data_IF_265034143790
#
_entry.id   IF_265034143790
#
_cell.length_a   1.000
_cell.length_b   1.000
_cell.length_c   1.000
_cell.angle_alpha   90.00
_cell.angle_beta   90.00
_cell.angle_gamma   90.00
#
_symmetry.space_group_name_H-M   'P 1'
#
loop_
_entity.id
_entity.type
_entity.pdbx_description
1 polymer ?
#
# COMPACT_ATOMS: atom_id res chain seq x y z
N UNK A 1 -43.40 -17.92 -4.88
CA UNK A 1 -43.40 -17.48 -3.67
C UNK A 1 -42.12 -17.58 -2.90
N UNK A 2 -40.67 -17.76 -3.33
CA UNK A 2 -39.50 -17.91 -2.27
C UNK A 2 -38.48 -16.40 -2.61
N UNK A 3 -39.41 -15.78 -3.58
CA UNK A 3 -38.64 -14.01 -4.00
C UNK A 3 -39.66 -13.20 -3.24
N UNK A 4 -41.03 -13.02 -3.20
CA UNK A 4 -41.83 -12.38 -1.75
C UNK A 4 -41.28 -12.73 -0.48
N UNK A 5 -41.11 -14.22 0.02
CA UNK A 5 -40.85 -14.68 1.00
C UNK A 5 -39.24 -13.10 1.66
N UNK A 6 -38.32 -13.61 0.46
CA UNK A 6 -37.02 -12.98 0.34
C UNK A 6 -37.11 -11.64 0.88
N UNK A 7 -37.81 -10.75 -0.07
CA UNK A 7 -38.21 -9.58 -0.22
C UNK A 7 -38.87 -8.98 1.35
N UNK A 8 -39.78 -9.85 1.83
CA UNK A 8 -40.26 -9.65 3.19
C UNK A 8 -39.57 -9.59 3.92
N UNK A 9 -38.73 -10.91 4.30
CA UNK A 9 -37.58 -10.29 5.26
C UNK A 9 -36.89 -9.28 5.13
N UNK A 10 -35.90 -9.15 4.05
CA UNK A 10 -35.16 -7.68 4.28
C UNK A 10 -35.95 -6.78 4.43
N UNK A 11 -37.60 -6.13 4.81
CA UNK A 11 -37.97 -5.39 5.28
C UNK A 11 -38.08 -5.70 7.31
N UNK A 12 -38.14 -6.54 7.29
CA UNK A 12 -38.23 -7.19 8.56
C UNK A 12 -36.46 -6.98 9.39
N UNK A 13 -35.39 -7.61 8.16
CA UNK A 13 -33.74 -7.16 8.75
C UNK A 13 -33.77 -5.70 8.47
N UNK A 14 -34.34 -5.18 7.48
CA UNK A 14 -34.29 -3.32 7.59
C UNK A 14 -34.48 -2.71 8.91
N UNK A 15 -35.69 -3.60 9.84
CA UNK A 15 -36.64 -2.90 10.69
C UNK A 15 -35.38 -3.27 12.35
N UNK A 16 -34.43 -4.74 12.15
CA UNK A 16 -33.67 -5.27 13.38
C UNK A 16 -32.29 -3.84 12.97
N UNK A 17 -32.09 -3.85 12.16
CA UNK A 17 -30.87 -2.86 11.77
C UNK A 17 -31.06 -1.52 12.30
N UNK A 18 -31.74 -0.86 11.75
CA UNK A 18 -32.38 0.61 12.38
C UNK A 18 -32.63 0.54 14.17
N UNK A 19 -33.15 -0.50 14.29
CA UNK A 19 -33.20 -0.20 15.94
C UNK A 19 -32.36 -0.44 16.93
N UNK A 20 -32.59 0.66 17.92
CA UNK A 20 -30.85 0.65 18.71
C UNK A 20 -30.82 -0.95 19.73
N UNK A 21 -31.02 -2.32 18.42
CA UNK A 21 -30.68 -3.20 19.70
C UNK A 21 -29.44 -3.26 20.18
N UNK A 22 -28.85 -4.07 20.87
CA UNK A 22 -27.67 -4.60 21.48
C UNK A 22 -26.60 -4.98 20.56
N UNK A 23 -25.27 -4.46 20.07
CA UNK A 23 -24.49 -5.10 19.13
C UNK A 23 -24.33 -6.72 18.74
N UNK A 24 -24.83 -7.44 19.47
CA UNK A 24 -25.05 -9.01 19.31
C UNK A 24 -26.11 -9.06 18.39
N UNK A 25 -27.27 -8.69 18.66
CA UNK A 25 -28.25 -8.80 17.55
C UNK A 25 -27.84 -8.30 16.25
N UNK A 26 -27.01 -7.01 15.98
CA UNK A 26 -26.60 -6.60 14.93
C UNK A 26 -24.93 -7.61 14.35
N UNK A 27 -24.38 -8.12 15.15
CA UNK A 27 -23.66 -9.12 15.00
C UNK A 27 -23.99 -10.34 13.98
N UNK A 28 -25.05 -10.67 14.73
CA UNK A 28 -25.67 -11.65 14.68
C UNK A 28 -26.90 -11.79 12.87
N UNK A 29 -27.34 -10.77 13.00
CA UNK A 29 -28.15 -10.38 11.89
C UNK A 29 -27.16 -9.85 10.49
N UNK A 30 -26.15 -9.61 10.76
CA UNK A 30 -24.72 -9.42 10.03
C UNK A 30 -24.18 -10.79 9.36
N UNK A 31 -23.81 -11.37 10.41
CA UNK A 31 -23.49 -12.74 10.24
C UNK A 31 -24.43 -13.62 9.15
N UNK A 32 -25.88 -14.09 9.05
CA UNK A 32 -26.94 -14.30 8.81
C UNK A 32 -27.17 -13.85 6.83
N UNK A 33 -26.92 -12.41 7.09
CA UNK A 33 -26.88 -11.33 5.79
C UNK A 33 -25.25 -11.87 4.97
N UNK A 34 -24.25 -11.83 5.67
CA UNK A 34 -23.30 -12.43 4.98
C UNK A 34 -23.52 -13.54 4.00
N UNK A 35 -23.78 -14.74 4.68
CA UNK A 35 -24.13 -16.05 4.97
C UNK A 35 -25.39 -16.33 3.01
N UNK A 36 -25.74 -15.12 3.32
CA UNK A 36 -26.92 -14.76 2.17
C UNK A 36 -26.56 -14.27 0.82
N UNK A 37 -25.30 -13.16 1.40
CA UNK A 37 -24.64 -12.71 0.14
C UNK A 37 -23.83 -13.31 -0.18
N UNK A 38 -23.03 -14.36 0.40
CA UNK A 38 -22.00 -15.63 0.08
C UNK A 38 -22.98 -16.72 -0.86
N UNK A 39 -23.99 -16.64 -0.88
CA UNK A 39 -24.50 -17.46 -1.97
C UNK A 39 -25.92 -16.88 -2.99
N UNK A 40 -24.79 -15.26 -3.34
CA UNK A 40 -25.17 -15.16 -4.43
C UNK A 40 -26.33 -14.61 -4.91
N UNK A 41 -27.28 -13.95 -3.45
CA UNK A 41 -27.99 -13.40 -3.15
C UNK A 41 -28.07 -11.71 -3.16
N UNK A 42 -29.03 -11.25 -4.10
CA UNK A 42 -29.15 -10.01 -4.02
C UNK A 42 -29.86 -9.47 -3.55
N UNK A 43 -29.17 -8.19 -2.01
CA UNK A 43 -29.66 -7.85 -1.23
C UNK A 43 -30.03 -6.40 -2.22
N UNK A 44 -31.20 -5.36 -1.64
CA UNK A 44 -31.65 -4.23 -2.29
C UNK A 44 -30.60 -3.38 -1.96
N UNK A 45 -30.59 -2.27 -2.46
CA UNK A 45 -30.17 -1.08 -2.57
C UNK A 45 -29.97 -0.48 -1.33
N UNK A 46 -31.12 -0.21 -0.35
CA UNK A 46 -31.59 0.62 0.46
C UNK A 46 -30.96 -0.21 2.05
N UNK A 47 -31.08 -2.09 1.66
CA UNK A 47 -30.28 -2.44 2.78
C UNK A 47 -28.88 -2.50 2.61
N UNK A 48 -28.41 -2.58 1.64
CA UNK A 48 -26.77 -2.38 1.00
C UNK A 48 -26.62 -1.26 2.13
N UNK A 49 -27.31 -0.04 1.99
CA UNK A 49 -26.89 1.47 2.17
C UNK A 49 -27.14 1.78 3.88
N UNK A 50 -28.13 0.91 4.31
CA UNK A 50 -28.03 0.45 5.57
C UNK A 50 -26.66 -0.47 6.18
N UNK A 51 -26.44 -1.29 5.57
CA UNK A 51 -25.41 -2.23 6.56
C UNK A 51 -24.14 -1.16 6.11
N UNK A 52 -23.86 -0.34 5.32
CA UNK A 52 -21.90 0.17 4.71
C UNK A 52 -22.01 1.20 6.06
N UNK A 53 -23.37 1.33 6.60
CA UNK A 53 -23.38 2.70 8.15
C UNK A 53 -22.65 1.82 8.81
N UNK A 54 -22.89 0.60 9.27
CA UNK A 54 -22.00 -0.42 10.26
C UNK A 54 -20.31 -0.50 10.10
N UNK A 55 -19.73 0.00 9.28
CA UNK A 55 -18.56 0.19 9.01
C UNK A 55 -17.81 0.99 9.81
N UNK A 56 -18.09 2.08 10.37
CA UNK A 56 -18.39 3.14 11.45
C UNK A 56 -18.41 2.06 13.07
N UNK A 57 -18.77 1.31 13.33
CA UNK A 57 -19.36 0.75 14.49
C UNK A 57 -17.72 0.45 15.19
N UNK A 58 -17.43 0.82 16.44
CA UNK A 58 -16.73 0.91 17.02
C UNK A 58 -16.04 -1.07 17.52
N UNK A 59 -17.25 -2.43 17.32
CA UNK A 59 -16.91 -3.30 17.75
C UNK A 59 -16.23 -4.13 16.12
N UNK A 60 -15.40 -4.43 16.23
CA UNK A 60 -14.54 -5.03 14.66
C UNK A 60 -15.16 -6.45 14.24
N UNK A 61 -15.87 -7.47 15.16
CA UNK A 61 -16.65 -7.94 14.35
C UNK A 61 -17.96 -8.00 13.68
N UNK A 62 -18.64 -6.75 13.74
CA UNK A 62 -19.84 -5.88 12.98
C UNK A 62 -19.12 -5.44 11.73
N UNK A 63 -18.09 -4.60 11.79
CA UNK A 63 -16.96 -4.25 10.74
C UNK A 63 -16.79 -4.74 10.05
N UNK A 64 -16.14 -6.03 10.30
CA UNK A 64 -15.77 -7.23 9.66
C UNK A 64 -16.61 -7.87 8.87
N UNK A 65 -17.92 -8.19 9.35
CA UNK A 65 -19.18 -8.82 8.60
C UNK A 65 -19.60 -7.66 7.37
N UNK A 66 -19.73 -6.62 8.16
CA UNK A 66 -20.16 -5.63 7.38
C UNK A 66 -19.04 -5.52 5.23
N UNK A 67 -18.03 -5.15 5.94
CA UNK A 67 -16.90 -5.24 4.83
C UNK A 67 -16.97 -6.29 3.73
N UNK A 68 -17.21 -7.73 4.51
CA UNK A 68 -17.36 -8.63 3.66
C UNK A 68 -18.99 -8.78 3.30
N UNK A 69 -19.55 -8.25 3.67
CA UNK A 69 -21.27 -8.29 2.63
C UNK A 69 -20.94 -7.24 1.39
N UNK A 70 -20.47 -6.49 1.56
CA UNK A 70 -19.67 -5.28 0.70
C UNK A 70 -19.27 -5.94 -0.48
N UNK A 71 -18.17 -6.96 0.07
CA UNK A 71 -17.05 -7.09 -0.91
C UNK A 71 -17.71 -8.34 -1.78
N UNK A 72 -18.65 -9.21 -1.30
CA UNK A 72 -19.75 -9.87 -1.96
C UNK A 72 -20.78 -9.86 -2.52
N UNK A 73 -21.54 -8.48 -2.36
CA UNK A 73 -22.32 -7.90 -2.74
C UNK A 73 -21.72 -6.96 -4.31
N UNK A 74 -20.51 -6.11 -4.85
CA UNK A 74 -19.75 -5.33 -5.36
C UNK A 74 -19.21 -6.69 -6.36
N UNK A 75 -19.12 -7.96 -5.93
CA UNK A 75 -18.79 -8.78 -7.18
C UNK A 75 -19.50 -8.77 -8.03
N UNK A 76 -21.17 -8.68 -8.13
CA UNK A 76 -22.30 -8.78 -9.34
C UNK A 76 -23.06 -7.45 -9.27
N UNK A 77 -22.57 -6.13 -8.49
CA UNK A 77 -23.54 -5.54 -8.19
C UNK A 77 -22.15 -4.00 -8.06
N UNK A 78 -23.44 -2.92 -8.63
CA UNK A 78 -22.39 -1.78 -8.54
C UNK A 78 -22.53 -1.29 -6.86
N UNK A 79 -21.68 -0.63 -6.57
CA UNK A 79 -21.89 0.23 -5.08
C UNK A 79 -22.61 1.83 -5.80
N UNK A 80 -23.24 2.35 -4.58
CA UNK A 80 -23.27 3.30 -5.20
C UNK A 80 -22.36 4.49 -4.48
N UNK A 81 -22.03 5.55 -4.84
CA UNK A 81 -20.85 6.60 -4.68
C UNK A 81 -21.26 7.18 -3.60
N UNK A 82 -21.98 7.32 -2.21
CA UNK A 82 -22.11 7.19 -1.25
C UNK A 82 -21.34 6.15 -0.17
N UNK A 83 -21.61 5.24 -0.79
CA UNK A 83 -21.05 3.82 -0.24
C UNK A 83 -19.32 3.93 -0.53
N UNK A 84 -19.34 4.20 -1.82
CA UNK A 84 -17.83 4.51 -1.77
C UNK A 84 -16.76 5.46 -0.78
N UNK A 85 -17.34 6.47 -0.87
CA UNK A 85 -17.34 8.39 -0.32
C UNK A 85 -17.10 7.73 1.10
N UNK A 86 -18.03 6.72 1.72
CA UNK A 86 -17.70 6.37 3.27
C UNK A 86 -16.29 5.17 3.43
N UNK A 87 -16.62 3.97 2.26
CA UNK A 87 -15.02 3.46 2.23
C UNK A 87 -14.16 4.22 2.36
N UNK A 88 -13.75 5.38 1.47
CA UNK A 88 -12.96 6.21 1.15
C UNK A 88 -12.15 6.87 3.02
N UNK A 89 -13.59 7.49 3.53
CA UNK A 89 -13.34 8.36 4.83
C UNK A 89 -12.82 7.43 5.82
N UNK A 90 -13.22 6.02 6.24
CA UNK A 90 -12.96 5.32 6.48
C UNK A 90 -11.08 4.35 6.46
N UNK A 91 -10.76 3.95 4.71
CA UNK A 91 -9.66 3.68 4.64
C UNK A 91 -8.44 4.64 5.12
N UNK A 92 -8.66 5.78 5.44
CA UNK A 92 -7.30 6.83 6.19
C UNK A 92 -7.81 6.66 7.15
N UNK A 93 -7.86 5.98 8.31
CA UNK A 93 -8.23 5.98 9.85
C UNK A 93 -7.73 4.34 10.47
N UNK A 94 -8.68 3.65 9.51
CA UNK A 94 -8.07 2.52 9.66
C UNK A 94 -6.95 1.62 9.44
N UNK A 95 -6.16 0.56 10.49
CA UNK A 95 -5.15 -0.13 10.41
C UNK A 95 -5.52 -1.28 9.34
N UNK A 96 -6.67 -2.04 9.62
CA UNK A 96 -7.38 -3.17 8.50
C UNK A 96 -7.43 -2.92 7.40
N UNK A 97 -7.58 -2.06 6.34
CA UNK A 97 -7.46 -1.34 5.36
C UNK A 97 -7.75 -2.53 3.83
N UNK A 98 -6.91 -3.89 4.04
CA UNK A 98 -7.07 -4.29 3.20
C UNK A 98 -8.34 -5.08 2.39
N UNK A 99 -8.94 -5.36 3.44
CA UNK A 99 -10.65 -5.70 2.74
C UNK A 99 -11.08 -4.60 2.08
N UNK A 100 -11.07 -3.32 2.63
CA UNK A 100 -11.67 -1.98 2.06
C UNK A 100 -11.26 -1.60 0.11
N UNK A 101 -9.22 -2.20 0.43
CA UNK A 101 -8.91 -2.32 -0.61
C UNK A 101 -9.07 -2.97 -1.66
N UNK A 102 -9.59 -4.03 -1.14
CA UNK A 102 -10.49 -5.36 -1.73
C UNK A 102 -11.54 -4.61 -2.66
N UNK A 103 -12.18 -4.14 -1.94
CA UNK A 103 -14.15 -4.05 -2.57
C UNK A 103 -13.86 -2.49 -3.50
N UNK A 104 -12.66 -1.42 -3.12
CA UNK A 104 -12.24 -0.64 -4.13
C UNK A 104 -11.90 -1.07 -5.28
N UNK A 105 -10.72 -2.11 -5.04
CA UNK A 105 -10.49 -2.83 -6.43
C UNK A 105 -11.56 -3.76 -7.20
N UNK A 106 -12.93 -3.56 -6.74
CA UNK A 106 -13.74 -4.65 -7.07
C UNK A 106 -14.73 -3.28 -7.74
N UNK A 107 -14.75 -2.55 -6.93
CA UNK A 107 -15.93 -1.18 -7.71
C UNK A 107 -14.76 -0.50 -8.95
N UNK A 108 -13.46 -0.60 -8.87
CA UNK A 108 -12.90 -0.13 -9.97
C UNK A 108 -12.95 -0.74 -11.30
N UNK A 109 -12.92 -2.18 -10.96
CA UNK A 109 -12.81 -3.14 -11.64
C UNK A 109 -14.28 -3.36 -12.49
N UNK A 110 -15.60 -2.68 -11.98
CA UNK A 110 -16.67 -2.87 -12.42
C UNK A 110 -17.10 -1.35 -12.63
N UNK A 111 -15.92 -0.39 -13.37
CA UNK A 111 -16.13 0.80 -13.78
C UNK A 111 -16.59 2.01 -13.00
N UNK A 112 -16.55 1.80 -11.30
CA UNK A 112 -16.46 2.69 -10.95
C UNK A 112 -15.50 3.98 -11.04
N UNK A 113 -16.00 5.29 -10.92
CA UNK A 113 -15.18 6.28 -10.68
C UNK A 113 -14.50 6.65 -8.98
N UNK A 114 -13.29 6.66 -8.84
CA UNK A 114 -12.36 6.76 -7.76
C UNK A 114 -12.61 8.14 -7.30
N UNK A 115 -12.85 8.84 -6.42
CA UNK A 115 -11.82 10.20 -5.96
C UNK A 115 -10.70 10.46 -6.21
N UNK A 116 -10.73 11.74 -6.80
CA UNK A 116 -9.18 12.08 -6.19
C UNK A 116 -7.99 11.86 -4.82
N UNK A 117 -8.70 12.05 -4.07
CA UNK A 117 -8.80 11.69 -2.82
C UNK A 117 -8.59 10.36 -2.29
N UNK A 118 -9.15 9.41 -3.23
CA UNK A 118 -9.22 7.75 -2.85
C UNK A 118 -7.49 7.90 -3.87
N UNK A 119 -7.58 8.01 -5.10
CA UNK A 119 -6.41 7.68 -6.04
C UNK A 119 -4.77 8.01 -4.86
N UNK A 120 -5.00 9.38 -4.38
CA UNK A 120 -3.93 10.00 -3.61
C UNK A 120 -3.70 9.00 -2.60
N UNK A 121 -4.56 8.60 -1.55
CA UNK A 121 -4.76 7.98 -0.75
C UNK A 121 -3.86 6.42 -0.79
N UNK A 122 -4.71 5.81 -1.77
CA UNK A 122 -3.97 4.53 -2.51
C UNK A 122 -2.69 4.78 -2.55
N UNK A 123 -2.15 5.85 -3.55
CA UNK A 123 -0.92 5.77 -4.30
C UNK A 123 0.45 6.39 -2.54
N UNK A 124 -0.53 7.12 -1.45
CA UNK A 124 0.35 7.03 -0.34
C UNK A 124 0.26 5.75 0.35
N UNK A 125 -0.44 5.07 0.64
CA UNK A 125 -0.58 3.44 0.83
C UNK A 125 0.03 2.45 0.47
N UNK A 126 0.40 2.87 -1.28
CA UNK A 126 1.11 2.09 -2.00
C UNK A 126 3.06 2.52 -1.11
N UNK A 127 3.29 3.56 -1.28
CA UNK A 127 4.39 3.99 -0.68
C UNK A 127 5.02 3.81 0.59
N UNK A 128 4.01 3.31 1.25
CA UNK A 128 4.42 2.81 2.71
C UNK A 128 4.39 1.63 2.83
N UNK A 129 3.48 0.73 1.81
CA UNK A 129 3.29 -0.79 2.05
C UNK A 129 4.63 -1.37 1.68
N UNK A 130 4.51 -2.38 2.85
CA UNK A 130 5.71 -3.54 2.49
C UNK A 130 5.35 -5.07 2.29
N UNK A 131 3.92 -4.46 2.43
CA UNK A 131 3.16 -6.43 1.90
C UNK A 131 2.74 -6.42 0.63
N UNK A 132 3.70 -7.31 0.61
CA UNK A 132 3.27 -7.39 -0.93
C UNK A 132 2.02 -7.39 -1.72
N UNK A 133 1.23 -8.31 -0.95
CA UNK A 133 -0.26 -8.76 -1.14
C UNK A 133 -0.90 -7.23 -1.57
N UNK A 134 -0.82 -6.54 -0.01
CA UNK A 134 -1.74 -5.22 -0.91
C UNK A 134 -0.54 -4.48 -1.31
N UNK A 135 0.23 -4.10 -1.60
CA UNK A 135 0.94 -3.62 -2.31
C UNK A 135 0.59 -4.29 -4.16
N UNK A 136 0.18 -5.41 -4.27
CA UNK A 136 -0.44 -5.87 -5.62
C UNK A 136 -2.01 -5.50 -5.81
N UNK A 137 -2.35 -5.42 -4.54
CA UNK A 137 -3.83 -5.02 -4.45
C UNK A 137 -4.23 -3.40 -4.71
N UNK A 138 -3.20 -2.67 -4.48
CA UNK A 138 -3.37 -1.19 -4.79
C UNK A 138 -3.28 -1.08 -6.14
N UNK A 139 -1.99 -1.63 -6.43
CA UNK A 139 -1.39 -1.33 -7.82
C UNK A 139 -2.73 -1.96 -8.99
N UNK A 140 -3.36 -2.91 -8.67
CA UNK A 140 -4.43 -3.27 -9.43
C UNK A 140 -5.44 -2.07 -9.24
N UNK A 141 -6.09 -2.12 -8.05
CA UNK A 141 -6.95 -0.86 -8.14
C UNK A 141 -6.74 0.27 -9.05
N UNK A 142 -5.30 0.99 -8.92
CA UNK A 142 -4.93 2.09 -9.38
C UNK A 142 -4.98 1.87 -11.13
N UNK A 143 -4.54 0.61 -11.53
CA UNK A 143 -4.69 0.12 -12.95
C UNK A 143 -6.25 0.08 -13.58
N UNK A 144 -6.85 -0.65 -12.65
CA UNK A 144 -8.24 -0.23 -13.08
C UNK A 144 -8.79 0.87 -13.39
N UNK A 145 -8.51 2.18 -12.56
CA UNK A 145 -8.73 2.96 -12.34
C UNK A 145 -8.48 3.94 -13.62
N UNK A 146 -7.22 3.78 -13.88
CA UNK A 146 -6.61 4.20 -15.14
C UNK A 146 -7.57 3.96 -16.28
N UNK A 147 -8.21 3.10 -16.85
CA UNK A 147 -9.06 2.17 -17.89
C UNK A 147 -10.20 3.11 -17.87
N UNK A 148 -10.90 3.34 -16.13
CA UNK A 148 -11.93 4.02 -16.21
C UNK A 148 -12.13 5.68 -16.10
N UNK A 149 -10.97 6.39 -15.83
CA UNK A 149 -10.55 7.94 -15.44
C UNK A 149 -8.76 8.07 -15.81
N UNK A 150 -8.61 9.24 -16.25
CA UNK A 150 -7.35 9.68 -15.87
C UNK A 150 -6.43 9.72 -14.66
N UNK A 151 -5.99 8.92 -14.43
CA UNK A 151 -5.24 9.20 -13.40
C UNK A 151 -4.15 10.60 -13.47
N UNK A 152 -3.93 11.30 -11.86
CA UNK A 152 -2.94 12.31 -11.68
C UNK A 152 -1.47 11.57 -12.21
N UNK A 153 -0.91 12.71 -13.30
CA UNK A 153 0.54 12.26 -13.70
C UNK A 153 1.31 11.67 -12.18
N UNK A 154 1.44 12.10 -11.27
CA UNK A 154 2.62 11.77 -10.21
C UNK A 154 2.20 10.17 -10.07
N UNK A 155 1.03 9.71 -10.22
CA UNK A 155 -0.08 8.24 -9.94
C UNK A 155 0.45 7.62 -10.94
N UNK A 156 0.15 8.07 -12.64
CA UNK A 156 1.12 6.97 -13.52
C UNK A 156 2.66 6.85 -13.30
N UNK A 157 3.26 7.90 -12.78
CA UNK A 157 4.61 7.58 -13.13
C UNK A 157 4.87 6.86 -11.71
N UNK A 158 4.58 6.66 -10.76
CA UNK A 158 4.40 5.74 -9.90
C UNK A 158 3.97 4.00 -10.38
N UNK A 159 3.05 4.15 -11.05
CA UNK A 159 2.82 2.71 -11.98
C UNK A 159 4.10 2.12 -12.69
N UNK A 160 4.24 3.09 -13.19
CA UNK A 160 5.21 3.16 -14.18
C UNK A 160 6.88 2.47 -13.35
N UNK A 161 6.76 2.99 -12.37
CA UNK A 161 8.32 2.38 -11.72
C UNK A 161 8.06 1.51 -11.12
N UNK A 162 6.24 1.45 -10.37
CA UNK A 162 5.82 -0.30 -9.96
C UNK A 162 6.49 -1.40 -11.06
N UNK A 163 5.73 -1.03 -12.55
CA UNK A 163 6.06 -1.90 -13.51
C UNK A 163 7.48 -2.19 -14.16
N UNK A 164 8.56 -1.41 -13.64
CA UNK A 164 9.98 -1.45 -14.25
C UNK A 164 10.25 -2.36 -13.16
N UNK A 165 9.82 -2.23 -11.94
CA UNK A 165 10.75 -3.16 -11.34
C UNK A 165 10.52 -4.59 -11.66
N UNK A 166 8.74 -4.38 -11.51
CA UNK A 166 8.51 -6.41 -12.26
C UNK A 166 9.05 -7.05 -13.60
N UNK A 167 9.47 -6.02 -14.39
CA UNK A 167 10.44 -6.50 -15.54
C UNK A 167 11.88 -6.90 -14.79
N UNK A 168 12.30 -5.71 -14.36
CA UNK A 168 13.40 -6.55 -12.97
C UNK A 168 13.76 -7.83 -12.36
N UNK A 169 12.55 -7.93 -11.94
CA UNK A 169 12.25 -9.24 -11.11
C UNK A 169 11.98 -10.45 -11.84
N UNK A 170 11.41 -10.52 -12.86
CA UNK A 170 10.91 -11.62 -13.47
C UNK A 170 11.33 -11.83 -15.01
N UNK A 171 11.91 -10.62 -16.07
CA UNK A 171 12.24 -11.00 -17.14
C UNK A 171 13.45 -11.63 -17.28
N UNK A 172 13.36 -12.61 -18.23
CA UNK A 172 14.93 -13.27 -18.75
C UNK A 172 15.39 -12.42 -19.69
N UNK A 173 15.07 -11.27 -20.19
CA UNK A 173 15.26 -10.71 -21.26
C UNK A 173 16.56 -9.43 -20.92
N UNK A 174 17.78 -9.49 -21.13
CA UNK A 174 18.58 -8.98 -20.77
C UNK A 174 18.38 -7.32 -21.09
N UNK A 175 18.16 -7.23 -22.07
CA UNK A 175 17.76 -5.58 -23.00
C UNK A 175 16.31 -4.77 -22.22
N UNK A 176 15.53 -5.87 -21.71
CA UNK A 176 14.26 -5.15 -21.05
C UNK A 176 14.82 -5.09 -19.65
N UNK A 177 15.21 -5.52 -18.91
CA UNK A 177 15.59 -5.16 -17.47
C UNK A 177 16.80 -4.21 -17.87
N UNK A 178 17.94 -4.03 -18.71
CA UNK A 178 18.86 -2.94 -18.78
C UNK A 178 17.96 -1.49 -18.71
N UNK A 179 17.23 -1.33 -19.72
CA UNK A 179 16.49 0.00 -20.20
C UNK A 179 15.16 -0.10 -18.74
N UNK A 180 14.54 -0.86 -18.20
CA UNK A 180 14.10 -0.86 -17.29
C UNK A 180 14.83 -0.24 -15.84
N UNK A 181 15.83 -0.90 -15.89
CA UNK A 181 17.16 -0.11 -14.90
C UNK A 181 17.61 1.30 -14.64
N UNK A 182 17.99 1.84 -15.92
CA UNK A 182 18.08 3.33 -16.71
C UNK A 182 17.08 3.60 -16.49
N UNK A 183 15.69 3.54 -16.81
CA UNK A 183 14.89 4.35 -16.68
C UNK A 183 14.65 4.57 -15.44
N UNK A 184 13.98 3.52 -13.80
CA UNK A 184 14.33 3.97 -12.77
C UNK A 184 15.48 4.55 -12.08
N UNK A 185 17.08 4.54 -12.59
CA UNK A 185 17.96 5.10 -12.38
C UNK A 185 17.88 6.90 -12.49
N UNK A 186 17.68 7.48 -13.80
CA UNK A 186 17.20 8.65 -14.35
C UNK A 186 15.74 8.98 -13.72
N UNK A 187 15.07 8.26 -13.04
CA UNK A 187 14.07 8.81 -12.36
C UNK A 187 14.48 9.34 -10.77
N UNK A 188 14.94 8.86 -10.01
CA UNK A 188 15.96 8.91 -8.68
C UNK A 188 17.10 10.25 -9.40
N UNK A 189 18.02 9.75 -9.95
CA UNK A 189 18.70 11.38 -10.46
C UNK A 189 18.18 12.48 -10.67
N UNK A 190 16.47 12.58 -11.38
CA UNK A 190 15.67 13.32 -10.98
C UNK A 190 14.78 13.72 -10.02
N UNK A 191 15.47 13.23 -8.59
CA UNK A 191 14.85 13.68 -7.64
C UNK A 191 13.19 12.54 -7.43
N UNK A 192 13.21 11.79 -8.06
CA UNK A 192 11.87 11.27 -7.98
C UNK A 192 12.16 9.97 -6.69
N UNK A 193 11.23 9.96 -5.83
CA UNK A 193 11.34 8.55 -4.92
C UNK A 193 10.58 7.91 -5.53
N UNK A 194 10.98 6.88 -4.71
CA UNK A 194 10.63 5.20 -5.25
C UNK A 194 9.63 5.28 -3.83
N UNK A 195 8.59 4.00 -4.09
CA UNK A 195 8.02 3.22 -3.16
C UNK A 195 8.92 2.44 -2.24
N UNK A 196 8.86 2.43 -0.73
CA UNK A 196 9.00 1.62 0.27
C UNK A 196 9.17 -0.05 -0.45
N UNK A 197 8.18 -0.42 -1.13
CA UNK A 197 8.28 -1.94 -1.92
C UNK A 197 9.58 -1.92 -2.64
N UNK A 198 9.81 -0.92 -3.74
CA UNK A 198 10.72 -1.09 -4.65
C UNK A 198 11.76 -1.17 -4.07
N UNK A 199 12.25 -0.28 -2.93
CA UNK A 199 13.24 -0.01 -2.16
C UNK A 199 13.94 -1.43 -1.72
N UNK A 200 12.88 -2.32 -1.02
CA UNK A 200 12.58 -3.63 -0.75
C UNK A 200 13.22 -4.95 -1.58
N UNK A 201 12.41 -4.81 -2.51
CA UNK A 201 12.45 -5.61 -3.74
C UNK A 201 13.76 -6.44 -4.18
N UNK A 202 14.67 -5.56 -3.77
CA UNK A 202 15.99 -5.56 -4.49
C UNK A 202 16.28 -6.79 -5.44
N UNK A 203 16.51 -6.64 -6.67
CA UNK A 203 17.58 -6.99 -7.66
C UNK A 203 19.10 -6.09 -6.91
N UNK A 204 19.94 -7.14 -6.92
CA UNK A 204 21.43 -6.49 -6.17
C UNK A 204 21.69 -5.49 -6.96
N UNK A 205 21.82 -5.15 -8.24
CA UNK A 205 21.79 -4.58 -9.14
C UNK A 205 21.49 -2.89 -8.84
N UNK A 206 20.47 -2.80 -8.48
CA UNK A 206 19.64 -1.74 -8.19
C UNK A 206 20.36 -1.05 -6.77
N UNK A 207 20.23 -2.15 -5.83
CA UNK A 207 20.60 -1.86 -4.41
C UNK A 207 21.94 -1.42 -4.59
N UNK A 208 22.90 -1.60 -4.84
CA UNK A 208 24.50 -1.22 -4.93
C UNK A 208 24.39 0.24 -5.53
N UNK A 209 23.10 0.89 -5.16
CA UNK A 209 23.37 3.20 -5.51
C UNK A 209 22.61 3.06 -4.64
N UNK A 210 22.33 2.50 -3.74
CA UNK A 210 21.23 3.64 -2.51
C UNK A 210 22.07 2.65 -1.10
N UNK A 211 22.25 3.74 0.00
CA UNK A 211 22.57 4.01 1.40
C UNK A 211 21.63 4.76 2.07
N UNK A 212 20.65 4.62 3.22
CA UNK A 212 20.02 4.99 3.99
C UNK A 212 20.76 5.66 4.92
N UNK A 213 20.53 6.98 4.97
CA UNK A 213 21.13 8.30 6.29
C UNK A 213 20.35 7.85 7.68
N UNK A 214 20.93 8.30 8.38
CA UNK A 214 20.77 8.33 9.87
C UNK A 214 19.50 8.70 10.32
N UNK A 215 18.68 9.69 9.24
CA UNK A 215 17.66 10.04 9.37
C UNK A 215 16.44 9.54 8.34
N UNK A 216 16.82 8.46 7.96
CA UNK A 216 16.19 8.00 7.54
C UNK A 216 15.87 7.92 5.60
N UNK A 217 16.39 9.18 4.99
CA UNK A 217 16.29 9.70 3.54
C UNK A 217 17.53 8.16 3.24
N UNK A 218 16.96 8.21 2.04
CA UNK A 218 18.18 7.20 0.87
C UNK A 218 18.45 8.25 -0.06
N UNK A 219 20.00 8.24 -0.16
CA UNK A 219 21.04 8.68 -0.81
C UNK A 219 21.57 7.76 -1.71
N UNK A 220 21.49 8.48 -3.23
CA UNK A 220 22.14 7.45 -4.18
C UNK A 220 23.82 7.46 -4.20
N UNK A 221 24.29 6.39 -4.46
CA UNK A 221 25.83 6.72 -4.52
C UNK A 221 26.12 5.64 -5.92
N UNK A 222 27.18 6.72 -6.47
CA UNK A 222 26.39 5.90 -8.25
C UNK A 222 27.51 4.70 -8.25
N UNK A 223 27.14 3.78 -9.25
CA UNK A 223 27.51 1.96 -9.06
C UNK A 223 29.06 2.14 -9.76
N UNK A 224 29.84 1.90 -8.81
CA UNK A 224 30.93 1.06 -9.61
C UNK A 224 31.10 0.13 -10.02
N UNK A 225 30.71 -0.39 -11.17
CA UNK A 225 30.96 -1.93 -11.83
C UNK A 225 31.78 -2.99 -11.24
N UNK A 226 31.57 -3.89 -10.55
CA UNK A 226 32.70 -4.88 -10.35
C UNK A 226 32.60 -5.93 -10.59
N UNK A 227 32.58 -6.42 -11.97
CA UNK A 227 32.64 -7.75 -12.73
C UNK A 227 33.91 -8.96 -11.82
N UNK A 228 33.73 -10.11 -11.17
CA UNK A 228 34.18 -11.14 -10.44
C UNK A 228 34.82 -10.82 -9.01
N UNK A 229 34.55 -11.80 -8.17
CA UNK A 229 35.12 -12.56 -7.30
C UNK A 229 35.66 -12.08 -5.72
N UNK A 230 34.71 -12.73 -4.17
CA UNK A 230 34.94 -13.61 -3.67
C UNK A 230 35.99 -12.43 -2.14
N UNK A 231 35.44 -12.54 -1.04
CA UNK A 231 35.91 -12.47 0.28
C UNK A 231 36.48 -11.23 0.73
N UNK A 232 36.35 -10.52 1.97
CA UNK A 232 36.41 -10.10 2.83
C UNK A 232 37.23 -8.68 3.25
N UNK A 233 36.59 -8.02 2.06
CA UNK A 233 37.26 -6.39 2.39
C UNK A 233 36.26 -5.21 2.96
N UNK A 234 35.10 -6.12 2.79
CA UNK A 234 33.86 -5.46 2.92
C UNK A 234 33.90 -4.63 4.03
N UNK A 235 34.41 -4.78 5.51
CA UNK A 235 34.54 -3.85 6.50
C UNK A 235 35.38 -3.08 6.83
N UNK A 236 36.44 -2.81 6.09
CA UNK A 236 37.52 -2.18 5.80
C UNK A 236 37.24 -0.79 5.10
N UNK A 237 36.48 -0.57 4.39
CA UNK A 237 36.20 0.41 2.93
C UNK A 237 35.23 1.26 4.15
N UNK A 238 34.42 0.83 4.94
CA UNK A 238 33.20 1.14 5.59
C UNK A 238 33.73 2.91 6.46
N UNK A 239 34.72 2.03 7.68
CA UNK A 239 35.48 2.93 8.23
C UNK A 239 36.32 3.91 7.88
N UNK A 240 37.07 3.75 6.38
CA UNK A 240 37.39 5.22 5.70
C UNK A 240 37.12 5.94 4.90
N UNK A 241 35.69 5.53 5.23
CA UNK A 241 34.81 6.98 4.07
C UNK A 241 33.95 7.63 4.75
N UNK A 242 33.49 6.65 6.33
CA UNK A 242 32.74 7.52 7.43
C UNK A 242 33.75 8.59 8.01
N UNK A 243 35.03 7.99 8.01
CA UNK A 243 36.06 9.71 8.87
C UNK A 243 36.13 10.92 7.63
N UNK A 244 36.76 10.13 6.11
CA UNK A 244 36.57 11.38 5.12
C UNK A 244 34.93 12.31 5.09
N UNK A 245 33.88 11.59 5.49
CA UNK A 245 32.14 12.22 5.07
C UNK A 245 32.53 13.07 6.73
N UNK A 246 33.17 12.86 8.05
CA UNK A 246 32.90 13.70 9.14
C UNK A 246 33.90 14.98 8.80
N UNK A 247 35.02 14.45 7.85
CA UNK A 247 35.87 15.89 7.50
C UNK A 247 34.99 16.93 6.74
N UNK A 248 34.32 16.52 5.67
CA UNK A 248 33.45 17.23 4.86
C UNK A 248 32.71 17.83 5.76
N UNK A 249 31.81 17.52 6.71
CA UNK A 249 31.01 17.86 7.93
C UNK A 249 31.56 19.04 8.77
N UNK A 250 32.90 18.85 8.79
CA UNK A 250 33.59 19.51 9.80
C UNK A 250 34.15 21.15 9.42
N UNK A 251 34.33 21.05 7.70
CA UNK A 251 34.57 22.53 6.69
C UNK A 251 33.36 23.48 6.67
N UNK A 252 32.14 22.51 7.05
CA UNK A 252 30.83 23.31 5.83
C UNK A 252 29.70 24.10 7.48
N UNK A 253 29.87 23.59 9.03
CA UNK A 253 29.32 23.88 10.13
C UNK A 253 30.51 24.24 10.87
N UNK A 254 31.16 25.51 11.58
CA UNK A 254 31.32 26.02 12.67
C UNK A 254 30.68 25.80 13.87
N UNK A 255 30.40 24.60 14.10
CA UNK A 255 29.79 24.47 15.62
C UNK A 255 30.86 24.53 16.80
N UNK A 256 31.46 25.83 18.06
CA UNK A 256 32.09 25.19 18.43
C UNK A 256 31.70 24.14 20.03
N UNK A 257 32.21 23.06 20.36
CA UNK A 257 32.35 22.49 21.51
C UNK A 257 31.57 20.58 20.63
N UNK A 258 32.53 20.13 20.31
CA UNK A 258 32.20 18.68 21.12
C UNK A 258 34.18 18.15 20.88
N UNK A 259 34.47 18.31 22.60
CA UNK A 259 35.67 17.00 23.02
C UNK A 259 36.02 16.28 22.18
N UNK A 260 37.58 15.88 21.45
CA UNK A 260 37.55 15.07 20.85
C UNK A 260 37.68 13.69 22.05
N UNK A 261 37.35 12.40 21.86
CA UNK A 261 37.36 11.02 22.06
C UNK A 261 38.43 9.95 21.99
N UNK A 262 39.66 11.19 22.19
CA UNK A 262 41.17 9.51 22.10
C UNK A 262 41.69 9.36 23.35
N UNK A 263 40.34 8.72 23.71
CA UNK A 263 40.88 8.10 25.24
C UNK A 263 40.63 6.34 25.46
N UNK A 264 40.00 5.67 24.09
CA UNK A 264 39.38 4.39 24.38
C UNK A 264 39.79 3.05 23.65
N UNK A 265 40.39 2.92 23.65
CA UNK A 265 41.25 1.41 23.10
C UNK A 265 42.79 1.64 22.84
N UNK A 266 43.20 1.24 24.16
CA UNK A 266 44.32 0.62 24.73
C UNK A 266 43.91 -0.32 25.46
N UNK A 267 44.77 -1.59 25.83
CA UNK A 267 44.45 -2.77 26.37
C UNK A 267 43.45 -3.82 25.85
N UNK A 268 43.46 -4.82 25.90
CA UNK A 268 44.91 -6.21 25.72
C UNK A 268 44.67 -7.39 25.20
N UNK A 269 45.41 -8.29 24.19
CA UNK A 269 45.31 -8.90 23.97
C UNK A 269 46.59 -9.48 23.92
N UNK A 270 47.25 -9.85 25.26
CA UNK A 270 48.42 -11.40 24.86
C UNK A 270 47.85 -12.52 26.03
#
# INVERSE_FOLDING_TARGET
NLIYFFKKSQKSISTLLIKKFNGHVHQHTLSILKKITEQNHKLSNDLIELIAQFLFDHDMTIVTNTADILLYHVEYNLLSQNIVDMIERILQNRSDQDTLIQILRKCAFNQCILTEKTLITLSNLLFESTKEMRRNNIILTLEFADRNQQLPEVINNLLKYEYYVKILTNSVCENEAKDAEQQLNMATLNGKQLSKGILNSGSSSVISTFTRTADGRMILWGVVKHDYMVNSCILYRIHLITSAALAIYKDYFEVPYLKQPEQLYRQDCS
#
